data_IF_197123482225
#
_entry.id   IF_197123482225
#
_cell.length_a   1.000
_cell.length_b   1.000
_cell.length_c   1.000
_cell.angle_alpha   90.00
_cell.angle_beta   90.00
_cell.angle_gamma   90.00
#
_symmetry.space_group_name_H-M   'P 1'
#
loop_
_entity.id
_entity.type
_entity.pdbx_description
1 polymer ?
#
# COMPACT_ATOMS: atom_id res chain seq x y z
N UNK A 1 11.08 -9.10 15.72
CA UNK A 1 10.50 -8.15 15.48
C UNK A 1 10.73 -7.81 13.82
N UNK A 2 9.81 -7.41 13.10
CA UNK A 2 10.15 -6.34 11.93
C UNK A 2 10.76 -5.42 12.10
N UNK A 3 10.55 -4.30 10.90
CA UNK A 3 11.55 -3.25 10.90
C UNK A 3 10.42 -2.34 11.20
N UNK A 4 10.56 -1.31 11.85
CA UNK A 4 9.73 -0.38 12.27
C UNK A 4 9.16 0.58 10.64
N UNK A 5 8.38 0.56 10.27
CA UNK A 5 8.19 0.89 8.99
C UNK A 5 7.78 2.47 9.05
N UNK A 6 7.10 3.02 10.25
CA UNK A 6 6.52 4.15 9.99
C UNK A 6 8.24 5.20 10.22
N UNK A 7 9.31 4.61 10.85
CA UNK A 7 10.64 5.19 11.19
C UNK A 7 11.09 5.18 9.80
N UNK A 8 10.94 4.52 9.00
CA UNK A 8 11.51 4.29 7.32
C UNK A 8 10.96 5.01 6.83
N UNK A 9 9.70 5.13 6.43
CA UNK A 9 8.89 5.91 5.77
C UNK A 9 9.82 7.78 6.48
N UNK A 10 9.15 7.65 7.35
CA UNK A 10 9.48 9.34 7.88
C UNK A 10 11.05 9.44 7.51
N UNK A 11 12.00 8.65 7.64
CA UNK A 11 13.67 9.74 7.30
C UNK A 11 13.65 9.81 5.99
N UNK A 12 12.34 9.63 5.06
CA UNK A 12 12.78 9.72 3.54
C UNK A 12 11.56 10.68 3.45
N UNK A 13 11.02 10.45 3.93
CA UNK A 13 9.68 11.07 3.36
C UNK A 13 8.37 11.98 4.21
N UNK A 14 9.08 12.73 4.79
CA UNK A 14 8.48 13.27 6.20
C UNK A 14 7.51 14.41 5.53
N UNK A 15 8.41 14.65 4.37
CA UNK A 15 7.63 16.17 4.09
C UNK A 15 6.23 16.05 3.31
N UNK A 16 6.20 14.51 2.98
CA UNK A 16 5.04 14.03 2.33
C UNK A 16 3.67 14.15 3.30
N UNK A 17 3.54 14.03 4.64
CA UNK A 17 2.93 14.23 5.45
C UNK A 17 2.82 15.61 5.52
N UNK A 18 1.29 16.12 5.59
CA UNK A 18 0.53 17.16 6.35
C UNK A 18 1.08 17.91 7.25
N UNK A 19 1.29 19.05 7.57
CA UNK A 19 1.56 19.53 8.87
C UNK A 19 0.08 19.69 9.63
N UNK A 20 0.23 19.11 10.62
CA UNK A 20 -0.71 18.97 11.90
C UNK A 20 -1.17 17.97 12.20
N UNK A 21 -1.14 16.60 10.75
CA UNK A 21 -1.12 15.35 10.87
C UNK A 21 -0.49 14.32 11.91
N UNK A 22 -0.54 13.62 12.49
CA UNK A 22 0.23 12.56 13.35
C UNK A 22 0.22 11.03 12.60
N UNK A 23 1.14 10.93 12.52
CA UNK A 23 1.43 9.06 12.09
C UNK A 23 1.05 8.29 12.59
N UNK A 24 -0.09 7.88 12.86
CA UNK A 24 -0.11 5.98 13.44
C UNK A 24 0.18 4.94 13.12
N UNK A 25 0.63 4.60 11.81
CA UNK A 25 0.80 3.52 11.44
C UNK A 25 1.22 3.28 10.29
N UNK A 26 2.11 2.44 9.83
CA UNK A 26 2.58 2.38 8.29
C UNK A 26 2.89 0.93 7.99
N UNK A 27 2.36 0.34 6.82
CA UNK A 27 2.90 -1.00 6.16
C UNK A 27 2.81 -0.24 4.90
N UNK A 28 3.85 -1.69 4.04
CA UNK A 28 3.87 -2.13 3.13
C UNK A 28 3.26 -2.75 2.29
N UNK A 29 2.51 -2.59 0.89
CA UNK A 29 1.51 -3.63 0.58
C UNK A 29 1.70 -3.70 -1.09
N UNK A 30 1.50 -4.69 -1.66
CA UNK A 30 1.78 -4.93 -3.71
C UNK A 30 0.39 -4.85 -3.54
N UNK A 31 0.11 -4.81 -5.13
CA UNK A 31 -0.80 -5.37 -5.65
C UNK A 31 -1.57 -6.51 -5.58
N UNK A 32 -2.54 -7.60 -5.49
CA UNK A 32 -2.94 -8.68 -5.61
C UNK A 32 -1.89 -9.64 -6.48
N UNK A 33 -1.29 -10.25 -6.09
CA UNK A 33 -0.60 -11.42 -6.51
C UNK A 33 0.90 -10.81 -7.08
N UNK A 34 1.33 -9.37 -6.67
CA UNK A 34 2.84 -9.14 -6.97
C UNK A 34 3.43 -9.73 -6.14
N UNK A 35 3.33 -9.95 -5.05
CA UNK A 35 4.48 -10.89 -4.16
C UNK A 35 4.85 -11.67 -4.91
N UNK A 36 4.04 -13.03 -5.41
CA UNK A 36 4.30 -13.90 -6.03
C UNK A 36 5.04 -14.02 -7.16
N UNK A 37 4.56 -12.68 -7.91
CA UNK A 37 5.07 -12.38 -9.44
C UNK A 37 6.68 -11.84 -9.18
N UNK A 38 6.76 -10.69 -8.19
CA UNK A 38 8.24 -10.03 -7.72
C UNK A 38 9.27 -11.52 -7.31
N UNK A 39 8.89 -12.67 -6.83
CA UNK A 39 9.58 -14.25 -6.66
C UNK A 39 9.75 -14.21 -7.82
N UNK A 40 9.36 -14.80 -8.82
CA UNK A 40 9.48 -14.94 -9.63
C UNK A 40 10.54 -14.24 -11.09
N UNK A 41 10.31 -13.23 -10.78
CA UNK A 41 11.35 -12.15 -11.66
C UNK A 41 12.54 -12.12 -10.66
N UNK A 42 12.68 -12.54 -9.92
CA UNK A 42 13.74 -12.18 -8.80
C UNK A 42 15.04 -13.34 -9.36
N UNK A 43 14.51 -14.47 -9.93
CA UNK A 43 15.04 -15.48 -10.21
C UNK A 43 16.31 -15.05 -10.78
N UNK A 44 16.53 -14.31 -11.67
CA UNK A 44 17.31 -13.91 -12.97
C UNK A 44 18.41 -12.79 -12.85
N UNK A 45 17.62 -11.92 -12.92
CA UNK A 45 18.68 -10.38 -12.67
C UNK A 45 18.47 -9.02 -12.48
N UNK A 46 19.15 -7.88 -12.36
CA UNK A 46 18.67 -6.63 -12.04
C UNK A 46 17.37 -6.27 -13.52
N UNK A 47 17.37 -6.63 -14.38
CA UNK A 47 16.74 -6.46 -16.01
C UNK A 47 15.39 -7.19 -14.97
N UNK A 48 15.55 -8.42 -14.55
CA UNK A 48 14.17 -8.74 -14.01
C UNK A 48 13.46 -7.97 -13.09
N UNK A 49 13.89 -7.27 -12.37
CA UNK A 49 13.35 -6.26 -11.71
C UNK A 49 13.16 -4.95 -12.29
N UNK A 50 13.69 -4.74 -13.24
CA UNK A 50 13.04 -3.31 -13.51
C UNK A 50 11.67 -3.84 -14.59
N UNK A 51 11.66 -4.81 -15.03
CA UNK A 51 10.58 -5.45 -15.76
C UNK A 51 9.69 -5.27 -15.40
N UNK A 52 10.03 -6.40 -13.86
CA UNK A 52 8.70 -6.64 -13.16
C UNK A 52 7.71 -5.39 -13.00
N UNK A 53 8.60 -4.50 -12.02
CA UNK A 53 8.23 -2.76 -12.05
C UNK A 53 7.74 -2.24 -12.79
N UNK A 54 8.00 -2.12 -14.54
CA UNK A 54 7.15 -2.26 -15.14
C UNK A 54 5.98 -2.62 -15.48
N UNK A 55 6.07 -3.98 -15.26
CA UNK A 55 4.68 -4.73 -15.50
C UNK A 55 3.53 -4.67 -13.96
N UNK A 56 4.22 -4.52 -13.56
CA UNK A 56 2.82 -4.27 -11.83
C UNK A 56 2.26 -2.85 -11.93
N UNK A 57 3.26 -1.99 -12.55
CA UNK A 57 2.49 -0.55 -12.90
C UNK A 57 1.43 -0.74 -13.77
N UNK A 58 2.06 -1.13 -14.75
CA UNK A 58 0.91 -1.12 -16.00
C UNK A 58 -0.71 -2.02 -15.28
N UNK A 59 -0.62 -3.21 -14.94
CA UNK A 59 -1.22 -3.94 -14.14
C UNK A 59 -2.25 -3.07 -13.09
N UNK A 60 -1.48 -2.54 -12.36
CA UNK A 60 -2.27 -1.46 -11.57
C UNK A 60 -2.98 -0.13 -12.63
N UNK A 61 -2.03 -0.07 -13.39
CA UNK A 61 -2.65 0.99 -13.54
C UNK A 61 -4.19 0.41 -14.66
N UNK A 62 -4.16 -0.67 -15.19
CA UNK A 62 -5.36 -1.11 -16.09
C UNK A 62 -6.55 -1.72 -15.02
N UNK A 63 -6.06 -2.28 -13.54
CA UNK A 63 -7.35 -2.33 -12.36
C UNK A 63 -7.30 -1.07 -12.29
N UNK A 64 -7.32 0.37 -12.11
CA UNK A 64 -7.36 1.55 -11.55
C UNK A 64 -8.70 1.59 -12.69
N UNK A 65 -8.53 1.76 -13.90
CA UNK A 65 -9.14 1.99 -14.74
C UNK A 65 -10.46 1.35 -14.79
N UNK A 66 -10.32 0.35 -14.66
CA UNK A 66 -12.06 -0.60 -14.50
C UNK A 66 -12.30 -0.47 -13.06
N UNK A 67 -11.77 -0.14 -12.32
CA UNK A 67 -12.31 -0.28 -10.76
C UNK A 67 -13.29 0.36 -10.26
N UNK A 68 -13.23 2.13 -10.74
CA UNK A 68 -14.59 2.96 -10.78
C UNK A 68 -14.44 3.64 -9.14
N UNK A 69 -14.80 4.76 -8.71
CA UNK A 69 -15.14 5.20 -7.26
C UNK A 69 -13.72 5.15 -6.66
N UNK A 70 -14.11 5.28 -5.48
CA UNK A 70 -12.81 5.61 -4.61
C UNK A 70 -11.36 4.75 -4.77
N UNK A 71 -11.78 3.24 -5.32
CA UNK A 71 -10.49 2.35 -5.74
C UNK A 71 -9.82 3.10 -7.10
N UNK A 72 -10.24 3.77 -7.94
CA UNK A 72 -9.89 4.24 -9.32
C UNK A 72 -8.73 5.23 -8.68
N UNK A 73 -9.09 6.24 -7.94
CA UNK A 73 -7.77 6.82 -7.07
C UNK A 73 -6.08 6.21 -6.62
N UNK A 74 -6.15 5.10 -6.70
CA UNK A 74 -5.21 4.47 -5.99
C UNK A 74 -4.19 4.27 -7.15
N UNK A 75 -2.69 4.75 -6.37
CA UNK A 75 -1.75 4.66 -7.58
C UNK A 75 -1.36 3.61 -8.20
N UNK A 76 -0.97 3.60 -9.42
CA UNK A 76 -0.58 2.58 -10.24
C UNK A 76 1.10 2.25 -9.91
N UNK A 77 1.75 1.28 -8.94
CA UNK A 77 2.86 1.17 -8.50
C UNK A 77 2.90 -0.03 -8.78
N UNK A 78 4.30 -0.92 -8.33
CA UNK A 78 4.94 -1.94 -8.07
C UNK A 78 4.60 -2.45 -6.58
N UNK A 79 4.62 -1.80 -5.72
CA UNK A 79 4.10 -1.62 -4.06
C UNK A 79 3.79 -0.31 -3.74
N UNK A 80 2.97 0.09 -2.25
CA UNK A 80 2.29 1.05 -1.75
C UNK A 80 3.03 1.37 -0.37
N UNK A 81 3.16 2.45 0.07
CA UNK A 81 2.96 3.18 1.15
C UNK A 81 1.73 2.79 1.94
N UNK A 82 1.41 2.63 2.92
CA UNK A 82 -0.18 2.91 3.29
C UNK A 82 0.56 3.28 5.09
N UNK A 83 0.21 4.92 4.68
CA UNK A 83 0.37 5.97 6.05
C UNK A 83 -0.97 5.95 6.58
N UNK A 84 -1.20 5.27 7.86
CA UNK A 84 -2.43 6.45 8.43
C UNK A 84 -1.95 7.41 9.30
N UNK A 85 -2.42 8.45 9.37
CA UNK A 85 -2.94 9.58 10.13
C UNK A 85 -4.07 9.83 11.05
N UNK A 86 -3.63 10.61 12.24
CA UNK A 86 -5.07 10.74 12.88
C UNK A 86 -6.46 11.30 12.04
N UNK A 87 -6.14 11.75 10.84
CA UNK A 87 -7.34 12.18 9.84
C UNK A 87 -7.60 11.59 8.43
N UNK A 88 -6.55 10.67 8.28
CA UNK A 88 -6.91 10.20 6.93
C UNK A 88 -5.61 9.18 6.60
N UNK A 89 -5.82 8.46 5.46
CA UNK A 89 -5.20 7.12 5.15
C UNK A 89 -4.36 7.54 3.81
N UNK A 90 -3.05 8.30 3.62
CA UNK A 90 -2.13 8.34 2.49
C UNK A 90 -1.99 7.07 1.90
N UNK A 91 -2.07 6.93 0.90
CA UNK A 91 -1.28 5.60 -0.02
C UNK A 91 -0.05 6.65 -1.15
N UNK A 92 1.09 6.01 -1.07
CA UNK A 92 2.42 6.69 -1.67
C UNK A 92 2.80 5.54 -2.94
N UNK A 93 3.48 5.62 -3.71
CA UNK A 93 3.77 4.61 -4.84
C UNK A 93 5.18 4.27 -3.68
N UNK A 94 5.38 3.54 -4.21
CA UNK A 94 6.87 3.06 -3.60
C UNK A 94 7.69 2.00 -4.58
N UNK A 95 8.92 1.82 -4.50
CA UNK A 95 9.83 1.17 -5.30
C UNK A 95 10.34 0.10 -4.90
N UNK A 96 10.80 -1.24 -5.63
CA UNK A 96 11.40 -1.88 -4.80
C UNK A 96 13.32 -2.00 -4.13
N UNK A 97 13.68 -0.73 -5.09
CA UNK A 97 15.01 -0.47 -4.38
C UNK A 97 15.04 0.79 -3.70
N UNK A 98 13.86 1.56 -3.54
CA UNK A 98 14.10 2.91 -2.74
C UNK A 98 12.99 2.87 -1.66
N UNK A 99 13.79 3.54 -0.31
CA UNK A 99 12.91 3.76 0.48
C UNK A 99 11.79 5.10 -0.01
N UNK A 100 12.07 6.17 -1.01
CA UNK A 100 11.65 7.45 -1.04
C UNK A 100 10.30 7.42 -1.86
N UNK A 101 9.43 8.03 -1.35
CA UNK A 101 8.21 7.49 -2.55
C UNK A 101 8.12 8.10 -3.96
N UNK A 102 7.44 7.79 -4.93
CA UNK A 102 7.45 8.30 -6.29
C UNK A 102 6.28 8.98 -6.03
N UNK A 103 5.90 9.86 -7.28
CA UNK A 103 4.96 10.56 -7.33
C UNK A 103 3.75 10.51 -7.46
N UNK A 104 3.15 9.20 -7.69
CA UNK A 104 1.74 8.73 -7.29
C UNK A 104 1.14 8.51 -6.11
N UNK A 105 0.55 9.19 -5.60
CA UNK A 105 -0.52 9.20 -3.96
C UNK A 105 -1.90 9.19 -4.51
N UNK A 106 -2.36 9.15 -3.46
CA UNK A 106 -3.63 9.28 -3.06
C UNK A 106 -4.17 9.08 -2.20
N UNK A 107 -4.98 9.72 -1.24
CA UNK A 107 -5.23 10.46 0.10
C UNK A 107 -7.30 10.01 0.11
N UNK A 108 -6.99 9.60 1.53
CA UNK A 108 -8.37 9.57 1.61
C UNK A 108 -9.03 9.79 3.15
N UNK A 109 -9.89 10.58 3.24
CA UNK A 109 -10.19 10.81 4.46
C UNK A 109 -10.90 9.77 5.67
N UNK A 110 -10.89 9.56 6.10
CA UNK A 110 -11.33 8.21 7.15
C UNK A 110 -12.68 8.48 7.16
N UNK A 111 -13.58 9.07 7.01
CA UNK A 111 -15.02 9.14 6.63
C UNK A 111 -15.44 8.01 5.00
N UNK A 112 -14.23 8.38 4.32
CA UNK A 112 -14.66 7.34 3.23
C UNK A 112 -14.20 5.92 3.11
N UNK A 113 -13.32 5.63 4.39
CA UNK A 113 -13.07 4.20 4.40
C UNK A 113 -14.64 3.06 5.59
N UNK A 114 -14.58 2.60 4.42
CA UNK A 114 -15.88 1.78 5.17
C UNK A 114 -14.89 0.47 6.43
N UNK A 115 -14.15 -0.19 5.74
CA UNK A 115 -13.23 -0.79 6.81
C UNK A 115 -12.12 -1.82 5.97
N UNK A 116 -10.96 -2.44 6.46
CA UNK A 116 -9.93 -3.11 6.48
C UNK A 116 -9.82 -4.71 7.34
N UNK A 117 -9.96 -5.16 6.04
CA UNK A 117 -9.83 -6.65 6.27
C UNK A 117 -8.68 -7.64 5.86
N UNK A 118 -8.53 -8.47 6.61
CA UNK A 118 -7.40 -8.57 6.68
C UNK A 118 -7.13 -10.38 7.14
N UNK A 119 -7.15 -11.28 6.28
CA UNK A 119 -6.32 -12.72 6.30
C UNK A 119 -5.32 -12.80 6.37
N UNK A 120 -4.68 -13.38 7.44
CA UNK A 120 -3.43 -13.93 7.84
C UNK A 120 -2.97 -15.40 7.23
N UNK A 121 -2.00 -15.07 7.00
CA UNK A 121 -1.66 -16.42 5.60
C UNK A 121 -0.19 -17.11 6.45
N UNK A 122 0.53 -18.07 5.84
CA UNK A 122 1.67 -18.23 6.26
C UNK A 122 2.62 -17.48 5.50
N UNK A 123 2.72 -17.37 3.95
CA UNK A 123 3.92 -16.65 3.74
C UNK A 123 3.26 -14.89 3.50
N UNK A 124 2.29 -14.81 2.81
CA UNK A 124 1.86 -13.41 2.09
C UNK A 124 0.33 -13.67 2.20
N UNK A 125 0.36 -12.49 3.07
CA UNK A 125 -1.42 -12.49 3.58
C UNK A 125 -2.29 -11.88 2.90
N UNK A 126 -3.62 -11.97 2.94
CA UNK A 126 -4.12 -10.73 2.41
C UNK A 126 -4.65 -9.64 3.10
N UNK A 127 -5.04 -8.37 1.96
CA UNK A 127 -5.52 -7.39 2.93
C UNK A 127 -6.93 -6.53 1.78
N UNK A 128 -7.64 -6.72 2.46
CA UNK A 128 -8.86 -5.78 1.14
C UNK A 128 -9.26 -4.77 2.56
N UNK A 129 -9.25 -3.33 1.58
CA UNK A 129 -9.76 -1.74 2.33
C UNK A 129 -10.55 -1.82 1.14
N UNK A 130 -11.52 -1.79 1.73
CA UNK A 130 -12.85 -1.03 1.38
C UNK A 130 -13.28 0.28 1.40
N UNK A 131 -14.33 0.74 0.65
CA UNK A 131 -14.82 1.96 0.80
C UNK A 131 -16.13 2.11 1.04
N UNK A 132 -16.80 3.55 1.55
CA UNK A 132 -17.49 3.72 1.73
C UNK A 132 -18.74 3.63 0.25
N UNK A 133 -18.28 4.32 -0.75
CA UNK A 133 -18.98 4.28 -1.79
C UNK A 133 -19.05 2.45 -2.48
N UNK A 134 -18.52 1.15 -1.82
CA UNK A 134 -18.40 0.39 -2.34
C UNK A 134 -17.40 -0.15 -3.47
N UNK A 135 -16.42 0.35 -3.52
CA UNK A 135 -15.57 0.42 -4.26
C UNK A 135 -14.62 -0.49 -3.00
N UNK A 136 -13.54 -1.35 -3.57
CA UNK A 136 -12.32 -2.02 -3.04
C UNK A 136 -11.10 -2.09 -3.44
N UNK A 137 -10.07 -2.09 -2.85
CA UNK A 137 -8.72 -2.31 -3.57
C UNK A 137 -8.33 -3.84 -2.43
N UNK A 138 -7.77 -5.16 -3.02
CA UNK A 138 -6.94 -6.21 -3.10
C UNK A 138 -6.00 -5.93 -3.05
N UNK A 139 -4.55 -6.10 -1.41
CA UNK A 139 -3.64 -6.57 -1.14
C UNK A 139 -2.99 -6.98 -1.00
N UNK A 140 -1.63 -7.67 -0.98
CA UNK A 140 -0.52 -8.88 -0.71
C UNK A 140 -0.16 -8.04 0.44
N UNK A 141 0.30 -8.16 1.61
CA UNK A 141 0.99 -8.00 2.76
C UNK A 141 1.67 -9.18 3.04
N UNK A 142 3.26 -8.90 2.67
CA UNK A 142 4.34 -10.10 3.49
C UNK A 142 4.72 -9.85 4.70
N UNK A 143 5.83 -10.22 5.29
CA UNK A 143 6.05 -10.57 6.62
C UNK A 143 6.48 -9.11 7.41
N UNK A 144 5.26 -8.66 8.31
CA UNK A 144 5.46 -7.53 9.01
C UNK A 144 4.00 -7.32 10.23
N UNK A 145 4.35 -6.38 10.64
CA UNK A 145 2.97 -6.22 11.86
C UNK A 145 2.05 -5.32 11.17
N UNK A 146 0.74 -5.85 10.28
CA UNK A 146 -0.16 -5.78 10.07
C UNK A 146 -1.38 -5.26 10.78
N UNK A 147 -1.67 -6.23 12.10
CA UNK A 147 -2.80 -6.26 12.84
C UNK A 147 -2.83 -4.83 13.44
N UNK A 148 -1.96 -4.14 13.94
CA UNK A 148 -1.71 -2.67 14.77
C UNK A 148 -2.43 -2.19 13.55
N UNK A 149 -2.30 -1.82 12.68
CA UNK A 149 -2.38 -0.74 11.40
C UNK A 149 -4.05 -1.16 11.11
N UNK A 150 -4.51 -2.64 10.97
CA UNK A 150 -6.00 -2.84 10.73
C UNK A 150 -6.71 -2.35 12.06
N UNK A 151 -6.38 -2.83 13.36
CA UNK A 151 -7.16 -2.00 14.50
C UNK A 151 -7.42 -0.34 14.64
N UNK A 152 -6.15 0.06 14.09
CA UNK A 152 -6.01 1.58 14.25
C UNK A 152 -7.17 1.92 13.07
N UNK A 153 -7.44 1.17 12.25
CA UNK A 153 -8.48 1.77 10.85
C UNK A 153 -9.93 1.56 11.34
N UNK A 154 -9.96 0.62 12.00
CA UNK A 154 -11.24 -0.11 12.71
C UNK A 154 -11.70 0.62 13.51
N UNK A 155 -10.59 1.51 14.67
CA UNK A 155 -11.06 2.16 15.85
C UNK A 155 -11.59 3.58 15.09
N UNK A 156 -11.28 3.73 13.55
CA UNK A 156 -11.58 4.91 13.67
C UNK A 156 -12.44 5.17 12.20
N UNK A 157 -13.37 3.96 12.10
CA UNK A 157 -14.11 3.68 10.81
C UNK A 157 -15.27 2.97 11.65
#
# INVERSE_FOLDING_TARGET
MGPDRAKQFMKKNADQIPAGEQVQGVIIAEAKGGAWRRGRAHAGSATGVLAHEAQEKARTEEQRETAGGAAAEWPAAVMFWLVLTDKQLHVFEGHLNSQKVGPGTAHYPLDRIAGMDYQKKLLISKLTLSFRDGSSVELDVSKQKVQPFVDAIGART
#
